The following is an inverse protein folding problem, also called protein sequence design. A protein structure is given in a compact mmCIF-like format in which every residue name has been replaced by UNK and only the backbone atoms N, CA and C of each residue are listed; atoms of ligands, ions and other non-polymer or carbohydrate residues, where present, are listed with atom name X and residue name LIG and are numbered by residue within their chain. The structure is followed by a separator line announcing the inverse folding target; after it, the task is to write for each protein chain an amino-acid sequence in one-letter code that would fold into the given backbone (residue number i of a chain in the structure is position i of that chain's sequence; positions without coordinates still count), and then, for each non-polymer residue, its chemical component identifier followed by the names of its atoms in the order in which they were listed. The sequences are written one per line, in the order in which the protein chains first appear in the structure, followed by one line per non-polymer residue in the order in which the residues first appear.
data_IF_852429396592
#
_entry.id   IF_852429396592
#
_cell.length_a   1.000
_cell.length_b   1.000
_cell.length_c   1.000
_cell.angle_alpha   90.00
_cell.angle_beta   90.00
_cell.angle_gamma   90.00
#
_symmetry.space_group_name_H-M   'P 1'
#
loop_
_entity.id
_entity.type
_entity.pdbx_description
1 polymer ?
#
# COMPACT_ATOMS: atom_id res chain seq x y z
N UNK A 1 -3.69 11.38 -3.69
CA UNK A 1 -4.90 12.78 -3.74
C UNK A 1 -5.73 12.56 -2.41
N UNK A 2 -6.38 12.07 -1.71
CA UNK A 2 -7.00 11.90 -0.60
C UNK A 2 -6.01 11.90 0.93
N UNK A 3 -5.17 11.69 1.00
CA UNK A 3 -3.67 11.81 1.81
C UNK A 3 -3.45 13.29 1.70
N UNK A 4 -3.31 14.00 0.32
CA UNK A 4 -2.73 15.08 0.56
C UNK A 4 -4.24 16.43 0.74
N UNK A 5 -5.56 16.08 0.68
CA UNK A 5 -6.45 16.58 0.60
C UNK A 5 -6.71 16.93 2.30
N UNK A 6 -5.72 15.90 3.37
CA UNK A 6 -6.10 16.12 4.23
C UNK A 6 -4.69 16.56 4.92
N UNK A 7 -4.02 16.96 4.67
CA UNK A 7 -2.78 17.83 5.40
C UNK A 7 -3.08 18.59 6.71
N UNK A 8 -4.24 19.41 6.37
CA UNK A 8 -4.49 20.14 7.84
C UNK A 8 -5.07 19.41 8.67
N UNK A 9 -5.12 18.02 8.75
CA UNK A 9 -5.86 17.15 9.76
C UNK A 9 -4.62 16.65 10.86
N UNK A 10 -4.94 15.85 11.57
CA UNK A 10 -3.92 15.28 12.71
C UNK A 10 -3.40 14.14 12.08
N UNK A 11 -2.12 14.03 11.82
CA UNK A 11 -1.71 13.38 11.07
C UNK A 11 -1.75 11.92 11.55
N UNK A 12 -1.91 11.47 12.34
CA UNK A 12 -2.27 9.60 13.03
C UNK A 12 -3.95 9.59 12.17
N UNK A 13 -4.92 10.58 12.57
CA UNK A 13 -6.27 10.70 12.17
C UNK A 13 -6.27 10.73 11.10
N UNK A 14 -5.77 11.57 10.10
CA UNK A 14 -5.58 11.17 8.41
C UNK A 14 -5.58 9.75 8.11
N UNK A 15 -4.50 9.22 8.78
CA UNK A 15 -4.15 7.77 8.41
C UNK A 15 -5.25 7.27 8.64
N UNK A 16 -5.82 7.16 9.52
CA UNK A 16 -6.85 6.16 10.11
C UNK A 16 -8.38 6.36 9.22
N UNK A 17 -8.37 7.77 9.20
CA UNK A 17 -9.57 8.26 8.22
C UNK A 17 -9.58 7.84 6.89
N UNK A 18 -8.43 7.51 6.33
CA UNK A 18 -8.39 7.32 5.06
C UNK A 18 -8.15 5.81 5.04
N UNK A 19 -7.84 4.48 6.39
CA UNK A 19 -7.87 3.50 6.21
C UNK A 19 -9.12 2.98 6.43
N UNK A 20 -10.32 4.10 7.29
CA UNK A 20 -11.95 3.07 7.53
C UNK A 20 -12.09 4.07 6.07
N UNK A 21 -11.92 4.60 5.14
CA UNK A 21 -12.41 4.97 3.69
C UNK A 21 -12.32 3.81 2.88
N UNK A 22 -11.31 3.06 3.06
CA UNK A 22 -10.27 2.16 2.31
C UNK A 22 -11.31 0.80 3.00
N UNK A 23 -11.41 0.60 4.06
CA UNK A 23 -12.00 -0.71 4.47
C UNK A 23 -13.81 -0.33 4.09
N UNK A 24 -14.16 0.38 4.28
CA UNK A 24 -15.87 0.50 3.37
C UNK A 24 -16.00 0.61 2.37
N UNK A 25 -14.67 0.95 1.16
CA UNK A 25 -14.54 0.50 -0.03
C UNK A 25 -14.49 -1.14 -0.50
N UNK A 26 -13.23 -1.61 0.37
CA UNK A 26 -13.01 -3.07 0.18
C UNK A 26 -14.16 -4.01 0.93
N UNK A 27 -15.50 -3.27 1.38
CA UNK A 27 -16.50 -3.95 2.39
C UNK A 27 -16.75 -5.31 1.99
N UNK A 28 -16.94 -6.43 2.45
CA UNK A 28 -17.01 -7.64 2.54
C UNK A 28 -17.59 -8.56 3.19
N UNK A 29 -18.62 -9.32 3.33
CA UNK A 29 -19.74 -10.17 4.06
C UNK A 29 -19.03 -11.83 4.00
N UNK A 30 -18.56 -12.28 2.67
CA UNK A 30 -18.73 -13.67 2.68
C UNK A 30 -18.37 -14.72 4.06
N UNK A 31 -17.54 -14.59 4.66
CA UNK A 31 -16.73 -15.13 5.33
C UNK A 31 -16.29 -14.39 7.12
N UNK A 32 -15.94 -14.96 7.58
CA UNK A 32 -15.44 -15.30 8.94
C UNK A 32 -13.84 -14.04 9.05
N UNK A 33 -13.70 -14.69 7.89
CA UNK A 33 -12.28 -13.73 7.85
C UNK A 33 -12.58 -12.45 7.01
N UNK A 34 -13.54 -12.31 6.45
CA UNK A 34 -13.62 -11.10 5.71
C UNK A 34 -14.74 -10.01 7.07
N UNK A 35 -15.25 -10.86 8.06
CA UNK A 35 -15.87 -9.51 9.10
C UNK A 35 -14.97 -9.18 10.34
N UNK A 36 -14.03 -10.58 10.47
CA UNK A 36 -13.05 -9.77 11.78
C UNK A 36 -11.44 -9.82 11.58
N UNK A 37 -11.49 -10.42 10.18
CA UNK A 37 -9.69 -10.14 10.15
C UNK A 37 -9.26 -9.32 9.34
N UNK A 38 -10.23 -9.35 8.12
CA UNK A 38 -10.29 -8.26 7.12
C UNK A 38 -9.99 -7.11 7.34
N UNK A 39 -11.16 -6.33 8.14
CA UNK A 39 -11.51 -5.26 8.49
C UNK A 39 -9.85 -4.62 8.98
N UNK A 40 -9.41 -5.49 10.43
CA UNK A 40 -8.32 -5.09 10.71
C UNK A 40 -6.67 -5.24 10.01
N UNK A 41 -6.91 -5.83 8.81
CA UNK A 41 -5.79 -5.99 7.81
C UNK A 41 -5.90 -4.23 6.76
N UNK A 42 -7.08 -4.12 6.49
CA UNK A 42 -7.57 -2.80 5.92
C UNK A 42 -7.15 -1.92 6.75
N UNK A 43 -7.67 -1.21 8.66
CA UNK A 43 -7.22 -0.21 9.42
C UNK A 43 -5.46 -0.31 9.18
N UNK A 44 -5.18 -1.40 9.63
CA UNK A 44 -3.68 -1.51 9.97
C UNK A 44 -2.75 -1.27 9.05
N UNK A 45 -3.43 -1.99 7.79
CA UNK A 45 -3.06 -1.86 6.50
C UNK A 45 -2.64 -0.76 6.61
N UNK A 46 -3.94 -0.22 6.27
CA UNK A 46 -4.31 1.66 5.90
C UNK A 46 -3.33 2.68 6.35
N UNK A 47 -3.53 1.93 7.54
CA UNK A 47 -2.58 2.99 8.75
C UNK A 47 -0.96 3.34 8.41
N UNK A 48 -0.41 1.74 8.26
CA UNK A 48 1.17 1.86 8.00
C UNK A 48 1.75 2.26 6.70
N UNK A 49 0.59 1.85 5.61
CA UNK A 49 0.81 2.33 4.26
C UNK A 49 0.60 4.07 4.20
N UNK A 50 -0.03 4.75 4.98
CA UNK A 50 -0.38 5.99 5.03
C UNK A 50 0.92 6.45 5.76
N UNK A 51 1.47 6.17 6.53
CA UNK A 51 2.46 6.85 7.30
C UNK A 51 4.09 6.81 6.46
N UNK A 52 4.24 5.07 5.89
CA UNK A 52 5.49 5.07 5.35
C UNK A 52 5.38 5.93 3.63
N UNK A 53 4.11 6.46 3.18
CA UNK A 53 4.00 7.16 1.82
C UNK A 53 4.37 8.41 2.46
N UNK A 54 3.84 9.04 3.94
CA UNK A 54 3.99 10.50 3.93
C UNK A 54 5.61 10.06 4.16
N UNK A 55 6.24 9.36 5.12
CA UNK A 55 7.58 9.25 5.96
C UNK A 55 8.43 9.12 4.72
N UNK A 56 8.29 8.20 3.45
CA UNK A 56 9.00 8.37 1.78
C UNK A 56 8.68 9.36 1.03
N UNK A 57 7.97 10.10 1.13
CA UNK A 57 7.45 11.17 -0.02
C UNK A 57 7.08 10.42 -1.09
N UNK A 58 6.54 9.48 -1.20
CA UNK A 58 6.23 8.69 -2.58
C UNK A 58 5.11 7.70 -1.69
N UNK A 59 4.25 7.68 -3.13
CA UNK A 59 2.91 6.64 -3.42
C UNK A 59 3.44 5.09 -3.60
N UNK A 60 4.66 4.89 -4.10
CA UNK A 60 5.26 4.12 -4.43
C UNK A 60 4.64 2.50 -3.54
N UNK A 61 5.26 2.51 -2.08
CA UNK A 61 5.14 1.87 -1.70
C UNK A 61 3.88 1.32 -1.03
N UNK A 62 3.08 1.97 -1.31
CA UNK A 62 1.21 2.07 -1.08
C UNK A 62 0.90 0.78 -2.57
N UNK A 63 1.59 1.85 -4.11
CA UNK A 63 1.32 0.96 -5.16
C UNK A 63 1.74 -0.59 -4.89
N UNK A 64 2.72 -0.86 -4.82
CA UNK A 64 3.53 -1.81 -4.12
C UNK A 64 2.75 -3.12 -3.71
N UNK A 65 2.36 -2.67 -2.37
CA UNK A 65 1.84 -3.49 -1.07
C UNK A 65 0.31 -3.31 -1.07
N UNK A 66 -0.29 -2.89 -2.36
CA UNK A 66 -1.39 -2.56 -2.77
C UNK A 66 -1.53 -4.11 -3.89
N UNK A 67 -0.89 -4.18 -4.46
CA UNK A 67 -0.71 -4.66 -6.13
C UNK A 67 -0.58 -6.18 -5.22
N UNK A 68 0.44 -6.57 -3.93
CA UNK A 68 1.25 -7.74 -3.32
C UNK A 68 -0.22 -8.53 -2.90
N UNK A 69 -1.05 -7.58 -2.43
CA UNK A 69 -2.16 -8.09 -1.54
C UNK A 69 -3.26 -8.66 -2.38
N UNK A 70 -3.19 -7.79 -3.31
CA UNK A 70 -4.12 -8.28 -4.49
C UNK A 70 -3.92 -9.70 -5.69
N UNK A 71 -3.22 -9.78 -5.89
CA UNK A 71 -2.08 -10.86 -6.42
C UNK A 71 -1.89 -12.01 -5.31
N UNK A 72 -2.01 -11.88 -3.84
CA UNK A 72 -1.73 -12.73 -2.95
C UNK A 72 -3.22 -13.31 -2.34
N UNK A 73 -4.33 -12.23 -2.67
CA UNK A 73 -5.40 -12.72 -2.06
C UNK A 73 -6.86 -12.64 -3.12
N UNK A 74 -6.22 -12.54 -4.50
CA UNK A 74 -7.08 -12.54 -5.69
C UNK A 74 -7.50 -14.24 -6.09
N UNK A 75 -8.84 -14.56 -5.95
CA UNK A 75 -9.28 -16.08 -5.76
C UNK A 75 -8.65 -17.00 -5.73
N UNK A 76 -8.11 -18.18 -5.74
CA UNK A 76 -7.77 -19.46 -5.88
C UNK A 76 -6.56 -19.29 -5.40
N UNK A 77 -5.95 -20.61 -4.88
CA UNK A 77 -4.42 -21.26 -4.82
C UNK A 77 -3.16 -20.14 -5.38
N UNK A 78 -2.03 -20.12 -4.49
CA UNK A 78 -1.21 -19.54 -5.09
C UNK A 78 -0.27 -20.38 -6.45
N UNK A 79 -0.43 -19.67 -7.59
CA UNK A 79 -0.22 -20.75 -8.62
C UNK A 79 0.88 -20.14 -9.16
N UNK A 80 1.71 -20.79 -10.11
CA UNK A 80 3.04 -20.05 -10.60
C UNK A 80 3.07 -18.46 -11.13
N UNK A 81 1.49 -18.53 -11.31
CA UNK A 81 1.31 -17.02 -12.60
C UNK A 81 1.58 -15.90 -11.06
N UNK A 82 0.80 -16.15 -10.32
CA UNK A 82 0.23 -15.27 -8.76
C UNK A 82 2.04 -15.10 -8.09
N UNK A 83 3.18 -16.16 -7.95
CA UNK A 83 4.59 -16.39 -8.14
C UNK A 83 5.39 -15.08 -8.93
N UNK A 84 5.10 -16.21 -10.02
CA UNK A 84 5.61 -14.93 -11.09
C UNK A 84 5.42 -13.02 -10.78
N UNK A 85 4.25 -12.94 -10.30
CA UNK A 85 3.58 -11.55 -10.07
C UNK A 85 4.03 -10.93 -9.52
N UNK A 86 4.52 -11.52 -8.17
CA UNK A 86 4.63 -10.97 -6.46
C UNK A 86 5.91 -10.68 -6.71
N UNK A 87 6.37 -11.69 -7.84
CA UNK A 87 8.45 -11.18 -7.81
C UNK A 87 8.34 -10.32 -8.64
N UNK A 88 7.61 -10.38 -9.99
CA UNK A 88 7.73 -9.07 -10.43
C UNK A 88 7.31 -7.76 -10.12
N UNK A 89 6.57 -7.19 -8.79
CA UNK A 89 5.91 -6.17 -8.15
C UNK A 89 7.44 -6.23 -7.48
N UNK A 90 8.18 -7.13 -6.68
CA UNK A 90 9.42 -6.26 -5.57
C UNK A 90 10.36 -6.09 -6.98
N UNK A 91 10.65 -6.86 -7.83
CA UNK A 91 11.78 -6.18 -8.50
C UNK A 91 11.50 -4.95 -8.86
N UNK A 92 10.26 -5.04 -9.35
CA UNK A 92 9.91 -3.19 -9.56
C UNK A 92 10.11 -2.44 -8.72
N UNK A 93 9.42 -2.92 -7.24
CA UNK A 93 10.07 -1.90 -6.29
C UNK A 93 11.57 -1.85 -6.48
N UNK A 94 12.16 -2.69 -6.51
CA UNK A 94 14.10 -2.42 -6.10
C UNK A 94 14.39 -1.62 -7.48
N UNK A 95 13.93 -1.58 -8.44
CA UNK A 95 14.39 -0.77 -9.61
C UNK A 95 14.01 0.05 -9.76
N UNK A 96 12.84 0.69 -9.26
CA UNK A 96 11.93 1.94 -8.72
C UNK A 96 12.89 2.84 -7.74
N UNK A 97 13.07 1.73 -6.71
CA UNK A 97 13.41 2.69 -5.44
C UNK A 97 15.04 3.31 -5.57
N UNK A 98 16.26 1.86 -6.82
CA UNK A 98 17.43 2.04 -7.11
C UNK A 98 17.56 3.59 -7.99
N UNK A 99 16.27 3.86 -8.85
CA UNK A 99 16.33 5.03 -9.79
C UNK A 99 16.00 6.21 -9.37
N UNK A 100 15.15 5.94 -8.40
CA UNK A 100 15.23 7.72 -7.34
C UNK A 100 16.25 7.70 -6.29
N UNK A 101 16.37 6.91 -5.79
CA UNK A 101 17.97 7.16 -4.96
C UNK A 101 19.02 7.60 -5.92
N UNK A 102 19.07 7.15 -7.02
CA UNK A 102 20.06 7.61 -8.19
C UNK A 102 20.03 9.05 -8.58
N UNK A 103 18.51 9.39 -8.85
CA UNK A 103 18.03 10.88 -9.21
C UNK A 103 18.38 11.64 -8.10
N UNK A 104 17.72 11.56 -6.84
CA UNK A 104 18.56 12.76 -5.89
C UNK A 104 19.59 12.97 -5.33
N UNK A 105 20.70 11.76 -5.57
CA UNK A 105 22.06 11.93 -5.50
C UNK A 105 22.85 13.12 -6.58
N UNK A 106 22.30 12.74 -7.80
CA UNK A 106 22.42 13.45 -8.76
C UNK A 106 21.80 15.52 -8.79
N UNK A 107 20.84 15.02 -7.73
CA UNK A 107 20.22 16.40 -7.66
C UNK A 107 20.72 17.30 -6.46
N UNK A 108 22.09 16.52 -5.82
CA UNK A 108 22.52 17.37 -4.48
C UNK A 108 24.21 17.43 -4.87
N UNK A 109 24.47 17.91 -6.25
CA UNK A 109 25.69 17.67 -7.13
C UNK A 109 25.53 19.20 -7.68
N UNK A 110 24.53 19.74 -7.85
CA UNK A 110 24.65 20.68 -8.51
C UNK A 110 23.44 21.82 -7.46
#
# INVERSE_FOLDING_TARGET
YLQNALEGFNRNAKYLLIAAVWWVWHFRFATQFDLFIFPLICLGGGFLLGKLADDLGSILPVVTMHNLIILTTNSGGIDQHKIAGIVLVILGWIAIEQIWKRRSRKSQKH
#
